data_IF_737533557359
#
_entry.id   IF_737533557359
#
_cell.length_a   1.000
_cell.length_b   1.000
_cell.length_c   1.000
_cell.angle_alpha   90.00
_cell.angle_beta   90.00
_cell.angle_gamma   90.00
#
_symmetry.space_group_name_H-M   'P 1'
#
loop_
_entity.id
_entity.type
_entity.pdbx_description
1 polymer ?
#
# COMPACT_ATOMS: atom_id res chain seq x y z
N UNK A 1 -54.66 61.34 7.39
CA UNK A 1 -54.52 60.90 6.09
C UNK A 1 -53.44 61.43 4.76
N UNK A 2 -52.90 61.13 4.98
CA UNK A 2 -51.83 61.48 3.19
C UNK A 2 -50.38 60.90 3.53
N UNK A 3 -50.43 60.09 2.94
CA UNK A 3 -48.77 59.06 2.23
C UNK A 3 -47.62 59.61 2.06
N UNK A 4 -47.00 59.51 2.75
CA UNK A 4 -45.66 59.16 2.59
C UNK A 4 -45.53 58.29 1.58
N UNK A 5 -44.65 59.29 0.18
CA UNK A 5 -44.15 58.15 -1.04
C UNK A 5 -42.52 58.50 -0.92
N UNK A 6 -42.33 57.17 -0.53
CA UNK A 6 -40.77 58.00 -0.81
C UNK A 6 -40.25 56.50 -2.01
N UNK A 7 -39.32 57.06 -2.68
CA UNK A 7 -39.20 56.71 -4.16
C UNK A 7 -37.68 55.99 -4.01
N UNK A 8 -37.84 54.64 -3.72
CA UNK A 8 -36.57 53.86 -4.16
C UNK A 8 -35.74 54.14 -5.56
N UNK A 9 -35.31 54.68 -6.02
CA UNK A 9 -34.22 54.29 -6.96
C UNK A 9 -33.13 53.13 -6.78
N UNK A 10 -33.38 52.76 -7.66
CA UNK A 10 -32.39 51.31 -7.95
C UNK A 10 -31.25 51.64 -8.82
N UNK A 11 -30.38 50.91 -8.08
CA UNK A 11 -28.91 49.88 -8.58
C UNK A 11 -28.30 51.00 -9.83
N UNK A 12 -26.99 50.16 -10.37
CA UNK A 12 -26.11 49.35 -9.81
C UNK A 12 -24.81 49.89 -9.67
N UNK A 13 -24.09 49.25 -8.35
CA UNK A 13 -22.33 49.01 -8.84
C UNK A 13 -21.93 48.01 -8.22
N UNK A 14 -21.60 46.33 -9.13
CA UNK A 14 -20.82 45.31 -8.22
C UNK A 14 -19.28 45.48 -8.39
N UNK A 15 -18.81 44.38 -7.81
CA UNK A 15 -17.24 44.41 -7.30
C UNK A 15 -17.04 44.99 -5.57
N UNK A 16 -17.17 43.78 -4.96
CA UNK A 16 -15.74 43.34 -3.93
C UNK A 16 -16.12 42.08 -3.61
N UNK A 17 -16.38 40.98 -4.20
CA UNK A 17 -16.61 39.62 -2.99
C UNK A 17 -14.81 38.84 -4.18
N UNK A 18 -13.90 39.12 -3.31
CA UNK A 18 -12.52 38.17 -3.44
C UNK A 18 -11.80 37.63 -2.43
N UNK A 19 -11.56 36.95 -2.30
CA UNK A 19 -10.98 36.09 -1.44
C UNK A 19 -11.33 35.40 -0.44
N UNK A 20 -12.30 34.51 -0.27
CA UNK A 20 -12.18 33.35 0.84
C UNK A 20 -12.55 32.12 0.27
N UNK A 21 -11.48 31.66 -1.04
CA UNK A 21 -11.33 30.61 -1.47
C UNK A 21 -10.27 29.95 -2.23
N UNK A 22 -9.16 29.68 -1.44
CA UNK A 22 -7.75 29.23 -1.74
C UNK A 22 -7.19 28.97 -0.67
N UNK A 23 -7.40 28.23 0.05
CA UNK A 23 -6.61 27.39 1.06
C UNK A 23 -7.07 25.89 1.38
N UNK A 24 -7.95 25.58 0.64
CA UNK A 24 -8.79 23.68 0.96
C UNK A 24 -8.73 22.79 -0.17
N UNK A 25 -7.83 23.29 -1.39
CA UNK A 25 -7.87 22.57 -2.51
C UNK A 25 -6.76 21.62 -2.55
N UNK A 26 -5.71 22.46 -1.55
CA UNK A 26 -4.12 22.02 -1.97
C UNK A 26 -4.14 20.58 -1.10
N UNK A 27 -5.10 20.71 0.33
CA UNK A 27 -4.80 19.20 0.98
C UNK A 27 -5.59 17.98 0.70
N UNK A 28 -6.14 18.32 -0.20
CA UNK A 28 -7.15 16.93 -1.10
C UNK A 28 -6.07 16.46 -2.11
N UNK A 29 -5.15 17.28 -2.27
CA UNK A 29 -4.59 16.50 -3.31
C UNK A 29 -3.55 15.58 -3.10
N UNK A 30 -2.94 15.77 -2.03
CA UNK A 30 -1.59 15.30 -1.65
C UNK A 30 -2.17 13.98 -1.43
N UNK A 31 -3.45 13.88 -0.15
CA UNK A 31 -3.71 12.56 0.61
C UNK A 31 -4.40 11.59 -0.82
N UNK A 32 -4.92 12.19 -1.90
CA UNK A 32 -5.25 11.15 -3.08
C UNK A 32 -4.06 10.25 -3.30
N UNK A 33 -2.95 11.03 -4.00
CA UNK A 33 -1.61 10.50 -4.43
C UNK A 33 -0.63 9.56 -3.67
N UNK A 34 -0.51 9.70 -2.23
CA UNK A 34 -0.59 8.82 -1.14
C UNK A 34 -1.21 7.62 -1.16
N UNK A 35 -2.59 7.50 -1.56
CA UNK A 35 -3.29 6.27 -1.31
C UNK A 35 -3.02 5.68 -2.31
N UNK A 36 -2.75 6.43 -3.82
CA UNK A 36 -2.66 5.44 -4.85
C UNK A 36 -1.31 4.59 -4.88
N UNK A 37 -0.55 5.44 -4.36
CA UNK A 37 0.87 4.71 -4.71
C UNK A 37 1.15 3.88 -3.36
N UNK A 38 0.19 3.88 -2.69
CA UNK A 38 -0.25 2.54 -1.35
C UNK A 38 -0.39 1.37 -1.93
N UNK A 39 -1.65 1.88 -2.70
CA UNK A 39 -2.80 0.62 -3.78
C UNK A 39 -1.83 0.34 -4.34
N UNK A 40 -0.90 0.63 -5.47
CA UNK A 40 -0.28 -0.05 -6.53
C UNK A 40 0.67 -1.16 -5.54
N UNK A 41 1.41 -0.51 -4.36
CA UNK A 41 2.69 -1.47 -3.61
C UNK A 41 2.00 -2.28 -3.25
N UNK A 42 0.25 -2.34 -2.86
CA UNK A 42 -0.07 -3.35 -1.94
C UNK A 42 -0.21 -4.80 -3.58
N UNK A 43 -0.82 -4.22 -4.16
CA UNK A 43 -1.34 -4.76 -5.81
C UNK A 43 0.24 -5.65 -5.97
N UNK A 44 1.28 -4.58 -6.13
CA UNK A 44 2.49 -5.93 -6.71
C UNK A 44 3.12 -6.31 -5.51
N UNK A 45 2.62 -6.43 -4.25
CA UNK A 45 3.10 -7.14 -2.79
C UNK A 45 2.82 -8.43 -3.34
N UNK A 46 1.37 -8.43 -3.57
CA UNK A 46 0.28 -9.54 -3.63
C UNK A 46 0.53 -10.12 -5.00
N UNK A 47 1.19 -9.67 -5.94
CA UNK A 47 1.38 -10.14 -6.99
C UNK A 47 2.52 -10.89 -7.45
N UNK A 48 3.95 -10.27 -6.53
CA UNK A 48 5.24 -11.27 -5.90
C UNK A 48 5.07 -12.60 -5.49
N UNK A 49 3.81 -12.54 -4.28
CA UNK A 49 3.64 -14.01 -3.78
C UNK A 49 2.80 -14.62 -4.34
N UNK A 50 2.02 -14.19 -5.42
CA UNK A 50 1.12 -15.27 -6.42
C UNK A 50 2.43 -15.57 -7.26
N UNK A 51 3.37 -14.76 -7.94
CA UNK A 51 4.62 -15.12 -8.51
C UNK A 51 5.66 -16.34 -7.57
N UNK A 52 5.81 -16.01 -6.39
CA UNK A 52 6.67 -17.09 -6.05
C UNK A 52 6.24 -18.31 -5.81
N UNK A 53 4.50 -18.65 -5.37
CA UNK A 53 3.73 -19.56 -5.02
C UNK A 53 3.60 -20.55 -5.95
N UNK A 54 3.14 -19.65 -6.93
CA UNK A 54 3.12 -20.41 -8.49
C UNK A 54 4.20 -20.50 -9.05
N UNK A 55 5.00 -20.78 -8.62
CA UNK A 55 6.75 -21.48 -9.75
C UNK A 55 7.07 -20.23 -10.62
N UNK A 56 6.30 -18.89 -10.41
CA UNK A 56 7.29 -18.21 -11.33
C UNK A 56 8.04 -17.35 -11.12
N UNK A 57 9.35 -17.75 -10.91
CA UNK A 57 10.50 -17.40 -10.23
C UNK A 57 11.19 -16.25 -10.61
N UNK A 58 11.06 -16.33 -12.47
CA UNK A 58 11.38 -15.47 -12.99
C UNK A 58 10.89 -14.35 -12.94
N UNK A 59 9.54 -13.62 -12.99
CA UNK A 59 8.64 -12.96 -12.85
C UNK A 59 9.29 -12.18 -11.34
N UNK A 60 9.00 -12.98 -10.23
CA UNK A 60 9.26 -12.72 -8.75
C UNK A 60 10.25 -12.11 -9.20
N UNK A 61 11.43 -12.44 -9.12
CA UNK A 61 12.93 -12.08 -9.55
C UNK A 61 13.08 -10.44 -10.29
N UNK A 62 12.05 -10.65 -10.84
CA UNK A 62 12.15 -9.06 -12.07
C UNK A 62 11.66 -7.80 -11.19
N UNK A 63 11.26 -8.24 -9.62
CA UNK A 63 10.33 -7.58 -8.77
C UNK A 63 11.46 -6.81 -7.78
N UNK A 64 12.73 -7.50 -7.68
CA UNK A 64 13.55 -7.75 -6.54
C UNK A 64 14.78 -6.53 -7.30
N UNK A 65 15.08 -5.99 -6.27
CA UNK A 65 16.54 -4.80 -7.18
C UNK A 65 17.62 -5.80 -7.24
N UNK A 66 18.37 -5.53 -8.57
CA UNK A 66 19.43 -6.21 -8.34
C UNK A 66 20.57 -6.53 -7.15
N UNK A 67 20.50 -5.14 -6.49
CA UNK A 67 21.51 -5.34 -5.70
C UNK A 67 21.05 -6.23 -4.06
N UNK A 68 19.83 -7.10 -4.59
CA UNK A 68 19.82 -7.72 -3.59
C UNK A 68 19.92 -9.35 -3.68
N UNK A 69 20.22 -10.50 -2.53
CA UNK A 69 20.29 -11.56 -2.76
C UNK A 69 19.52 -13.03 -3.08
N UNK A 70 18.23 -12.20 -2.80
CA UNK A 70 16.64 -12.84 -3.35
C UNK A 70 16.73 -12.94 -4.56
N UNK A 71 17.83 -12.23 -5.26
CA UNK A 71 17.33 -12.08 -6.79
C UNK A 71 17.32 -13.44 -7.53
N UNK A 72 18.33 -14.51 -7.06
CA UNK A 72 18.66 -15.39 -7.77
C UNK A 72 17.28 -16.22 -7.78
N UNK A 73 17.13 -17.07 -8.77
CA UNK A 73 15.50 -17.33 -8.73
C UNK A 73 15.94 -18.59 -8.10
N UNK A 74 16.70 -19.79 -7.86
CA UNK A 74 17.09 -20.80 -6.67
C UNK A 74 16.98 -19.99 -5.55
N UNK A 75 16.99 -18.97 -4.95
CA UNK A 75 17.12 -18.77 -3.85
C UNK A 75 15.58 -18.56 -3.64
N UNK A 76 14.80 -17.70 -4.46
CA UNK A 76 13.35 -17.86 -4.58
C UNK A 76 12.59 -18.96 -4.64
N UNK A 77 13.20 -19.98 -5.42
CA UNK A 77 12.76 -21.34 -5.61
C UNK A 77 12.78 -22.29 -3.66
N UNK A 78 13.75 -22.29 -3.20
CA UNK A 78 13.93 -22.77 -2.07
C UNK A 78 13.30 -22.24 -1.03
N UNK A 79 12.95 -21.03 -1.60
CA UNK A 79 12.28 -20.00 -0.31
C UNK A 79 10.84 -20.22 0.00
N UNK A 80 10.14 -20.35 -1.63
CA UNK A 80 9.18 -20.93 -1.84
C UNK A 80 8.76 -22.47 -1.40
N UNK A 81 9.61 -23.33 -1.84
CA UNK A 81 9.33 -24.80 -1.31
C UNK A 81 9.79 -24.97 0.59
N UNK A 82 10.47 -23.92 1.00
CA UNK A 82 11.03 -23.88 2.47
C UNK A 82 9.50 -23.67 3.25
N UNK A 83 8.53 -22.32 3.36
CA UNK A 83 7.85 -22.17 3.43
C UNK A 83 6.18 -22.97 3.37
N UNK A 84 6.46 -23.70 1.65
CA UNK A 84 5.51 -24.61 1.68
C UNK A 84 5.62 -26.45 2.26
N UNK A 85 6.98 -26.29 2.36
CA UNK A 85 7.06 -27.51 3.15
C UNK A 85 6.81 -27.15 4.93
N UNK A 86 6.61 -26.22 5.16
CA UNK A 86 6.58 -25.81 6.77
C UNK A 86 5.19 -25.31 7.00
N UNK A 87 4.28 -24.78 5.91
CA UNK A 87 3.11 -24.40 6.49
C UNK A 87 2.01 -24.76 5.16
N UNK A 88 2.28 -25.80 4.69
CA UNK A 88 1.30 -26.26 3.46
C UNK A 88 1.49 -24.93 2.35
N UNK A 89 0.33 -25.54 1.36
CA UNK A 89 -0.07 -24.53 0.09
C UNK A 89 -0.61 -23.51 1.04
N UNK A 90 -0.33 -22.28 -0.15
CA UNK A 90 -0.55 -20.89 0.02
C UNK A 90 -2.07 -21.24 -0.36
N UNK A 91 -2.74 -19.96 0.42
CA UNK A 91 -3.89 -20.07 -0.01
C UNK A 91 -4.35 -18.25 -0.19
N UNK A 92 -3.46 -17.42 0.12
CA UNK A 92 -3.85 -15.89 -0.51
C UNK A 92 -3.32 -15.14 0.92
N UNK A 93 -3.94 -13.67 1.20
CA UNK A 93 -3.03 -12.68 2.02
C UNK A 93 -4.29 -12.14 3.07
N UNK A 94 -4.31 -12.57 3.98
CA UNK A 94 -5.45 -12.09 4.57
C UNK A 94 -5.48 -10.23 5.19
N UNK A 95 -4.18 -9.73 5.08
CA UNK A 95 -4.27 -8.91 5.53
C UNK A 95 -3.12 -8.02 4.65
N UNK A 96 -3.17 -6.94 4.42
CA UNK A 96 -2.09 -6.03 3.70
C UNK A 96 -2.16 -4.52 5.05
N UNK A 97 -0.61 -4.18 4.95
CA UNK A 97 -0.44 -2.52 6.06
C UNK A 97 0.88 -2.26 4.64
N UNK A 98 0.71 -0.72 4.66
CA UNK A 98 1.85 -0.05 3.90
C UNK A 98 2.23 0.74 4.94
N UNK A 99 3.52 0.42 5.28
CA UNK A 99 4.40 1.80 6.57
C UNK A 99 5.50 2.26 5.39
N UNK A 100 5.42 3.78 5.61
CA UNK A 100 6.81 4.41 5.10
C UNK A 100 7.47 4.41 6.10
N UNK A 101 9.34 4.47 5.84
CA UNK A 101 10.09 4.55 7.44
C UNK A 101 11.59 5.05 5.94
N UNK A 102 11.71 6.45 6.61
CA UNK A 102 13.13 6.81 5.78
C UNK A 102 13.63 6.62 4.66
N UNK A 103 12.62 6.82 3.61
CA UNK A 103 12.77 6.46 2.48
C UNK A 103 12.58 5.11 1.55
N UNK A 104 12.20 4.74 2.45
CA UNK A 104 12.10 3.13 2.10
C UNK A 104 10.34 2.52 2.68
N UNK A 105 9.86 1.98 1.75
CA UNK A 105 8.19 1.55 2.00
C UNK A 105 8.67 0.03 2.46
N UNK A 106 7.59 -0.36 3.34
CA UNK A 106 8.10 -1.80 3.53
C UNK A 106 6.55 -2.31 3.84
N UNK A 107 6.09 -2.88 3.51
CA UNK A 107 4.96 -3.64 3.26
C UNK A 107 4.71 -5.03 4.15
N UNK A 108 3.90 -5.41 5.20
CA UNK A 108 4.08 -6.19 6.01
C UNK A 108 2.01 -7.18 5.52
N UNK A 109 2.32 -8.30 5.26
CA UNK A 109 1.36 -9.00 4.44
C UNK A 109 1.17 -10.25 5.50
N UNK A 110 0.07 -10.40 5.92
CA UNK A 110 -0.30 -11.94 6.50
C UNK A 110 -0.96 -12.61 5.49
N UNK A 111 -0.18 -13.80 5.35
CA UNK A 111 -0.61 -14.77 4.21
C UNK A 111 -0.87 -16.12 4.83
N UNK A 112 -2.07 -16.48 4.68
CA UNK A 112 -2.79 -17.76 4.88
C UNK A 112 -2.06 -19.00 4.10
N UNK A 113 -2.12 -20.28 4.55
CA UNK A 113 -1.53 -21.29 4.33
C UNK A 113 -2.19 -22.55 4.65
N UNK A 114 -1.69 -23.98 4.64
CA UNK A 114 -3.26 -24.74 4.80
C UNK A 114 -3.17 -25.41 6.44
N UNK A 115 -1.89 -24.64 6.90
CA UNK A 115 -1.51 -25.35 7.90
C UNK A 115 -0.91 -24.14 9.34
N UNK A 116 -1.26 -22.85 8.58
CA UNK A 116 -1.34 -22.03 9.21
C UNK A 116 -1.06 -20.71 8.77
N UNK A 117 -0.48 -19.20 9.68
CA UNK A 117 -0.58 -18.54 8.96
C UNK A 117 1.08 -17.84 8.98
N UNK A 118 1.71 -16.85 7.89
CA UNK A 118 2.72 -16.42 8.31
C UNK A 118 2.84 -14.93 7.84
N UNK A 119 3.76 -14.07 8.71
CA UNK A 119 3.12 -12.84 8.13
C UNK A 119 5.13 -12.43 7.62
N UNK A 120 4.89 -11.79 6.42
CA UNK A 120 5.59 -11.88 5.33
C UNK A 120 5.99 -10.01 5.61
N UNK A 121 7.62 -10.05 5.46
CA UNK A 121 7.17 -8.32 5.12
C UNK A 121 8.27 -7.78 3.85
N UNK A 122 8.13 -7.22 2.91
CA UNK A 122 8.30 -6.80 2.02
C UNK A 122 9.16 -5.47 2.35
N UNK A 123 10.58 -4.79 1.94
CA UNK A 123 11.53 -3.41 1.81
C UNK A 123 11.10 -3.42 0.55
N UNK A 124 10.76 -2.04 -0.13
CA UNK A 124 10.38 -1.58 -1.51
C UNK A 124 12.06 -0.27 -1.18
N UNK A 125 12.88 0.08 -2.11
CA UNK A 125 13.74 1.08 -2.08
C UNK A 125 12.44 2.13 -2.47
N UNK A 126 13.17 3.68 -2.92
CA UNK A 126 12.42 4.95 -3.31
C UNK A 126 12.02 4.42 -5.16
N UNK A 127 12.70 3.31 -6.21
CA UNK A 127 12.35 2.79 -7.21
C UNK A 127 11.42 2.10 -7.50
N UNK A 128 10.91 1.43 -6.03
CA UNK A 128 9.74 0.57 -6.06
C UNK A 128 10.23 -0.89 -6.03
N UNK A 129 11.21 -1.14 -6.20
CA UNK A 129 11.74 -2.27 -6.26
C UNK A 129 12.54 -3.35 -4.80
N UNK A 130 11.91 -4.37 -4.24
CA UNK A 130 12.00 -5.24 -3.56
C UNK A 130 13.43 -5.26 -3.23
N UNK A 131 13.89 -4.84 -1.74
CA UNK A 131 15.10 -4.85 -1.83
C UNK A 131 15.49 -6.31 -0.73
N UNK A 132 14.70 -6.74 0.32
CA UNK A 132 14.32 -7.09 1.40
C UNK A 132 13.23 -8.04 1.80
N UNK A 133 13.53 -9.39 1.87
CA UNK A 133 11.94 -9.99 1.82
C UNK A 133 12.55 -11.17 3.22
N UNK A 134 11.43 -11.13 4.68
CA UNK A 134 11.54 -11.88 5.57
C UNK A 134 10.08 -12.40 5.72
N UNK A 135 10.30 -13.02 6.34
CA UNK A 135 8.68 -14.39 7.04
C UNK A 135 8.76 -14.95 8.38
N UNK A 136 7.79 -15.00 9.17
CA UNK A 136 7.52 -15.03 10.43
C UNK A 136 6.83 -15.94 10.39
N UNK A 137 6.82 -17.21 10.97
CA UNK A 137 5.44 -17.77 11.07
C UNK A 137 4.26 -17.17 12.44
N UNK A 138 3.15 -17.11 11.76
CA UNK A 138 2.02 -16.63 12.67
C UNK A 138 1.98 -17.72 13.77
N UNK A 139 2.78 -17.90 15.18
CA UNK A 139 2.46 -18.95 15.33
C UNK A 139 1.14 -18.79 16.75
N UNK A 140 0.14 -19.14 16.72
CA UNK A 140 -0.80 -18.96 17.60
C UNK A 140 -0.18 -18.68 19.03
N UNK A 141 -0.36 -17.94 19.36
CA UNK A 141 0.31 -17.60 21.05
C UNK A 141 -0.70 -18.37 21.82
N UNK A 142 0.04 -19.21 22.40
CA UNK A 142 -0.76 -20.26 22.98
C UNK A 142 -1.45 -20.24 24.31
N UNK A 143 -2.84 -20.10 24.15
CA UNK A 143 -3.71 -19.44 25.33
C UNK A 143 -3.49 -19.89 26.27
N UNK A 144 -2.69 -18.96 26.86
CA UNK A 144 -2.27 -19.37 28.72
C UNK A 144 -3.64 -19.20 29.70
N UNK A 145 -3.71 -20.53 29.15
CA UNK A 145 -5.33 -21.28 30.13
C UNK A 145 -5.05 -20.45 31.59
#
# INVERSE_FOLDING_TARGET
MRRYKIQTKLKPVMKLLRATFSAFVLALSFSALASAASDEIEARSQQFLANVFSGKYEEAAAMIANSSSLKAVDNLADFGIGLRAALGDYKGTSKVEVREKRGSTIVVLICDFENGQSKVTLTYNEVGKITAVSFKPVIPQAANK
#
